data_IF_108389121806
#
_entry.id   IF_108389121806
#
_cell.length_a   1.000
_cell.length_b   1.000
_cell.length_c   1.000
_cell.angle_alpha   90.00
_cell.angle_beta   90.00
_cell.angle_gamma   90.00
#
_symmetry.space_group_name_H-M   'P 1'
#
loop_
_entity.id
_entity.type
_entity.pdbx_description
1 polymer ?
#
# COMPACT_ATOMS: atom_id res chain seq x y z
N UNK A 1 4.69 5.46 9.64
CA UNK A 1 4.28 6.52 9.82
C UNK A 1 2.42 6.09 9.43
N UNK A 2 2.86 6.22 7.74
CA UNK A 2 1.10 5.36 7.00
C UNK A 2 1.23 4.36 7.16
N UNK A 3 2.11 3.42 7.66
CA UNK A 3 2.05 1.77 7.71
C UNK A 3 0.69 1.71 8.94
N UNK A 4 1.62 2.32 10.17
CA UNK A 4 0.49 2.25 11.82
C UNK A 4 -0.84 3.41 11.33
N UNK A 5 -1.02 4.39 10.35
CA UNK A 5 -2.02 5.37 10.06
C UNK A 5 -3.21 4.17 9.09
N UNK A 6 -2.84 3.84 8.24
CA UNK A 6 -3.42 2.55 7.47
C UNK A 6 -3.98 1.95 8.06
N UNK A 7 -3.20 0.62 9.50
CA UNK A 7 -3.89 0.14 10.35
C UNK A 7 -5.07 0.17 11.49
N UNK A 8 -4.83 1.22 11.65
CA UNK A 8 -5.76 1.58 12.50
C UNK A 8 -7.25 2.37 12.05
N UNK A 9 -6.84 2.64 10.46
CA UNK A 9 -8.16 3.69 9.97
C UNK A 9 -7.73 4.78 9.93
N UNK A 10 -7.01 5.55 10.06
CA UNK A 10 -6.35 6.95 10.68
C UNK A 10 -7.69 7.18 11.70
N UNK A 11 -7.94 6.31 12.80
CA UNK A 11 -8.48 6.60 14.14
C UNK A 11 -7.32 7.01 15.26
N UNK A 12 -6.74 8.28 15.21
CA UNK A 12 -5.87 8.57 16.36
C UNK A 12 -6.12 7.99 17.84
N UNK A 13 -7.38 7.73 18.29
CA UNK A 13 -7.61 7.37 19.46
C UNK A 13 -7.43 6.01 19.73
N UNK A 14 -7.99 5.00 18.39
CA UNK A 14 -7.35 3.67 18.89
C UNK A 14 -5.76 3.36 18.94
N UNK A 15 -5.21 4.24 18.07
CA UNK A 15 -3.68 4.34 17.99
C UNK A 15 -2.99 4.37 19.49
N UNK A 16 -3.90 5.87 19.94
CA UNK A 16 -3.49 5.91 21.63
C UNK A 16 -3.47 4.59 22.36
N UNK A 17 -4.38 3.89 22.36
CA UNK A 17 -4.81 2.98 22.98
C UNK A 17 -4.05 1.59 22.77
N UNK A 18 -3.44 1.59 21.62
CA UNK A 18 -2.68 0.23 20.80
C UNK A 18 -1.54 -0.55 22.12
N UNK A 19 -1.56 -1.67 22.38
CA UNK A 19 -0.57 -2.52 23.16
C UNK A 19 0.68 -2.86 22.34
N UNK A 20 1.75 -2.96 22.89
CA UNK A 20 2.88 -3.13 22.24
C UNK A 20 2.72 -4.27 21.49
N UNK A 21 2.38 -5.56 21.94
CA UNK A 21 1.84 -6.61 21.07
C UNK A 21 1.45 -6.56 19.64
N UNK A 22 0.21 -5.80 20.00
CA UNK A 22 -0.51 -5.42 18.48
C UNK A 22 -0.05 -4.68 17.85
N UNK A 23 0.93 -3.79 18.23
CA UNK A 23 1.62 -2.79 17.31
C UNK A 23 2.98 -3.41 16.49
N UNK A 24 3.34 -4.32 17.79
CA UNK A 24 4.76 -5.58 16.94
C UNK A 24 3.95 -6.52 15.74
N UNK A 25 2.66 -6.55 15.69
CA UNK A 25 2.50 -7.58 15.01
C UNK A 25 2.21 -6.92 13.57
N UNK A 26 2.49 -5.63 13.50
CA UNK A 26 2.00 -4.75 12.24
C UNK A 26 3.25 -5.26 11.40
N UNK A 27 3.51 -5.60 10.28
CA UNK A 27 4.44 -5.66 9.62
C UNK A 27 5.47 -4.57 8.99
N UNK A 28 6.37 -4.62 9.53
CA UNK A 28 7.28 -3.38 9.67
C UNK A 28 7.49 -2.54 10.53
N UNK A 29 6.75 -2.82 11.73
CA UNK A 29 6.68 -2.01 13.16
C UNK A 29 7.58 -3.27 14.16
N UNK A 30 8.68 -3.58 14.61
CA UNK A 30 9.54 -4.14 15.16
C UNK A 30 8.92 -3.84 16.62
N UNK A 31 9.57 -4.35 17.65
CA UNK A 31 9.25 -4.58 19.32
C UNK A 31 9.89 -3.04 20.07
N UNK A 32 10.93 -2.65 19.50
CA UNK A 32 11.55 -1.49 19.86
C UNK A 32 10.68 -0.10 19.24
N UNK A 33 9.86 -0.50 18.48
CA UNK A 33 9.39 0.98 17.79
C UNK A 33 8.10 0.70 18.70
N UNK A 34 7.48 -0.51 18.81
CA UNK A 34 6.74 -0.39 19.41
C UNK A 34 6.12 -0.42 20.81
N UNK A 35 7.36 -0.14 21.07
CA UNK A 35 7.76 -0.28 22.52
C UNK A 35 7.84 1.44 22.56
N UNK A 36 8.86 2.49 21.67
CA UNK A 36 8.80 3.16 22.55
C UNK A 36 7.63 4.24 22.51
N UNK A 37 7.00 3.65 21.16
CA UNK A 37 5.16 3.99 20.78
C UNK A 37 4.48 4.38 21.98
N UNK A 38 4.57 3.07 22.31
CA UNK A 38 3.76 2.88 23.90
C UNK A 38 3.61 3.63 25.08
N UNK A 39 5.13 3.82 25.40
CA UNK A 39 5.79 4.47 26.28
C UNK A 39 5.25 6.19 25.95
N UNK A 40 5.44 6.23 24.81
CA UNK A 40 5.00 7.73 24.45
C UNK A 40 3.77 7.83 24.94
N UNK A 41 2.86 7.04 24.75
CA UNK A 41 1.49 7.13 24.40
C UNK A 41 0.92 7.09 26.20
N UNK A 42 1.91 6.04 27.29
CA UNK A 42 1.39 6.25 28.42
C UNK A 42 1.89 7.64 29.43
N UNK A 43 3.03 8.27 28.61
CA UNK A 43 3.30 9.08 29.19
C UNK A 43 2.16 10.39 29.28
N UNK A 44 1.55 11.23 30.70
CA UNK A 44 0.63 12.11 30.66
C UNK A 44 0.64 13.18 30.33
N UNK A 45 2.12 13.80 30.00
CA UNK A 45 2.51 15.00 29.50
C UNK A 45 2.98 15.00 27.91
N UNK A 46 2.79 13.97 27.62
CA UNK A 46 2.55 13.59 26.00
C UNK A 46 1.24 13.70 25.91
N UNK A 47 0.41 13.06 26.28
CA UNK A 47 -1.32 13.24 26.60
C UNK A 47 -1.51 14.25 26.19
N UNK A 48 -1.29 14.95 27.19
CA UNK A 48 -1.43 17.02 27.52
C UNK A 48 -1.44 17.49 26.53
N UNK A 49 0.05 17.39 25.70
CA UNK A 49 0.23 18.13 24.16
C UNK A 49 -0.66 17.54 23.69
N UNK A 50 -1.14 16.49 23.09
CA UNK A 50 -1.57 15.66 21.87
C UNK A 50 -3.19 16.18 22.27
N UNK A 51 -3.68 16.24 23.13
CA UNK A 51 -5.14 17.23 23.27
C UNK A 51 -5.04 18.51 23.54
N UNK A 52 -3.96 19.36 23.59
CA UNK A 52 -3.87 20.83 23.25
C UNK A 52 -3.86 20.68 21.91
N UNK A 53 -2.99 20.05 21.22
CA UNK A 53 -2.78 20.23 19.60
C UNK A 53 -3.89 20.16 19.00
N UNK A 54 -4.95 19.13 19.79
CA UNK A 54 -6.23 18.08 18.81
C UNK A 54 -7.18 19.57 18.96
N UNK A 55 -7.01 20.24 19.92
CA UNK A 55 -7.84 22.15 20.14
C UNK A 55 -7.62 22.87 18.88
N UNK A 56 -6.41 22.87 18.29
CA UNK A 56 -6.27 23.79 17.39
C UNK A 56 -5.78 23.14 16.02
N UNK A 57 -6.02 21.84 16.04
CA UNK A 57 -5.83 21.03 14.44
C UNK A 57 -7.43 20.10 13.98
N UNK A 58 -7.50 20.10 13.26
CA UNK A 58 -8.22 19.48 12.33
C UNK A 58 -7.63 18.51 11.61
N UNK A 59 -7.48 16.71 12.26
CA UNK A 59 -6.98 15.99 11.70
C UNK A 59 -8.19 15.45 10.48
N UNK A 60 -7.15 15.75 9.26
CA UNK A 60 -8.11 14.77 8.32
C UNK A 60 -7.42 13.65 8.16
N UNK A 61 -8.95 12.63 8.29
CA UNK A 61 -8.82 11.27 8.01
C UNK A 61 -9.31 11.27 6.26
N UNK A 62 -8.16 10.73 5.66
CA UNK A 62 -8.45 10.55 4.07
C UNK A 62 -9.88 9.33 4.37
N UNK A 63 -10.40 9.55 3.38
CA UNK A 63 -11.55 8.73 3.36
C UNK A 63 -11.33 7.48 2.27
N UNK A 64 -10.93 6.42 2.71
CA UNK A 64 -10.52 5.52 1.92
C UNK A 64 -11.59 5.29 1.48
N UNK A 65 -11.76 5.58 0.00
CA UNK A 65 -13.43 5.06 -0.31
C UNK A 65 -13.92 3.51 -0.58
N UNK A 66 -14.20 3.04 0.28
CA UNK A 66 -14.27 1.34 0.32
C UNK A 66 -14.56 1.04 -1.02
N UNK A 67 -15.37 1.88 -1.81
CA UNK A 67 -16.19 1.58 -3.09
C UNK A 67 -14.66 1.64 -3.79
N UNK A 68 -13.41 2.05 -3.76
CA UNK A 68 -12.32 1.82 -4.27
C UNK A 68 -11.47 1.13 -4.17
N UNK A 69 -11.93 -0.04 -3.37
CA UNK A 69 -10.50 -1.08 -3.05
C UNK A 69 -11.22 -2.35 -4.39
N UNK A 70 -10.86 -1.17 -5.73
CA UNK A 70 -11.41 -2.45 -6.30
C UNK A 70 -10.36 -3.16 -7.19
N UNK A 71 -9.14 -3.07 -6.35
CA UNK A 71 -7.80 -4.32 -6.35
C UNK A 71 -7.89 -5.48 -5.30
N UNK A 72 -8.60 -5.34 -4.43
CA UNK A 72 -8.43 -6.21 -3.10
C UNK A 72 -8.37 -7.35 -3.27
N UNK A 73 -7.22 -8.03 -3.15
CA UNK A 73 -6.87 -9.42 -3.12
C UNK A 73 -6.02 -10.21 -5.00
N UNK A 74 -6.55 -8.98 -5.15
CA UNK A 74 -5.31 -9.15 -6.39
C UNK A 74 -4.11 -9.19 -6.48
N UNK A 75 -3.21 -9.90 -7.00
CA UNK A 75 -1.45 -9.47 -6.87
C UNK A 75 -0.95 -8.98 -8.69
N UNK A 76 -0.28 -8.20 -8.46
CA UNK A 76 0.17 -7.72 -9.18
C UNK A 76 2.19 -7.96 -9.33
N UNK A 77 2.42 -8.05 -10.90
CA UNK A 77 3.83 -7.82 -10.46
C UNK A 77 4.67 -6.75 -11.75
N UNK A 78 5.24 -5.81 -11.30
CA UNK A 78 5.92 -4.83 -12.46
C UNK A 78 6.97 -5.12 -12.85
N UNK A 79 7.23 -4.64 -14.09
CA UNK A 79 8.38 -4.41 -14.32
C UNK A 79 8.85 -4.09 -16.13
N UNK A 80 10.25 -3.62 -16.47
CA UNK A 80 10.25 -3.08 -17.69
C UNK A 80 10.19 -1.80 -17.51
N UNK A 81 9.97 -0.49 -18.36
CA UNK A 81 9.69 0.94 -18.35
C UNK A 81 8.32 1.16 -18.11
N UNK A 82 8.19 2.12 -17.63
CA UNK A 82 7.26 3.12 -17.21
C UNK A 82 6.82 4.20 -18.39
N UNK A 83 5.53 4.20 -19.18
CA UNK A 83 5.42 5.33 -19.73
C UNK A 83 4.53 6.56 -18.95
N UNK A 84 3.34 5.97 -18.06
CA UNK A 84 2.58 6.80 -17.32
C UNK A 84 2.82 7.42 -16.08
N UNK A 85 3.56 6.47 -15.10
CA UNK A 85 4.10 6.70 -13.98
C UNK A 85 5.59 6.68 -14.22
N UNK A 86 6.20 8.08 -13.42
CA UNK A 86 7.35 8.56 -13.11
C UNK A 86 8.06 7.33 -12.78
N UNK A 87 7.94 6.23 -12.11
CA UNK A 87 8.57 5.35 -11.21
C UNK A 87 7.49 3.91 -10.82
N UNK A 88 8.12 2.96 -11.02
CA UNK A 88 7.50 1.79 -10.35
C UNK A 88 6.94 1.89 -8.82
N UNK A 89 7.47 2.76 -8.16
CA UNK A 89 6.76 3.31 -7.07
C UNK A 89 5.70 3.75 -7.10
N UNK A 90 5.89 4.97 -8.05
CA UNK A 90 4.15 5.40 -8.07
C UNK A 90 3.12 4.06 -8.32
N UNK A 91 3.22 3.81 -9.47
CA UNK A 91 2.42 2.35 -9.83
C UNK A 91 2.12 2.16 -8.72
N UNK A 92 3.20 1.56 -7.71
CA UNK A 92 3.33 0.70 -6.53
C UNK A 92 2.28 1.01 -5.92
N UNK A 93 2.39 2.41 -5.89
CA UNK A 93 1.21 3.19 -4.52
C UNK A 93 -0.03 3.21 -4.98
N UNK A 94 -0.38 3.25 -6.13
CA UNK A 94 -1.65 3.66 -7.12
C UNK A 94 -2.38 1.85 -6.89
N UNK A 95 -1.38 0.84 -7.07
CA UNK A 95 -2.43 -0.33 -7.33
C UNK A 95 -2.39 -0.47 -4.90
N UNK A 96 -1.57 -0.24 -4.60
CA UNK A 96 -1.90 -0.40 -3.17
C UNK A 96 -2.79 0.24 -2.17
N UNK A 97 -3.04 1.71 -2.53
CA UNK A 97 -4.25 2.10 -2.29
C UNK A 97 -5.47 1.90 -2.65
N UNK A 98 -5.89 1.59 -3.43
CA UNK A 98 -6.76 0.16 -4.08
C UNK A 98 -6.80 -1.02 -3.66
N UNK A 99 -5.81 -1.86 -2.60
CA UNK A 99 -6.29 -2.62 -2.01
C UNK A 99 -5.55 -4.13 -2.43
N UNK A 100 -4.09 -3.57 -4.09
CA UNK A 100 -4.05 -4.98 -4.66
C UNK A 100 -2.61 -4.79 -3.88
N UNK A 101 -2.02 -6.00 -4.27
CA UNK A 101 -0.33 -6.22 -3.95
C UNK A 101 0.36 -6.20 -5.31
N UNK A 102 1.55 -5.54 -4.90
CA UNK A 102 2.46 -5.43 -6.00
C UNK A 102 3.80 -6.43 -5.01
N UNK A 103 3.74 -7.72 -5.98
CA UNK A 103 5.07 -8.32 -5.97
C UNK A 103 6.47 -8.78 -6.57
N UNK A 104 7.58 -8.99 -6.15
CA UNK A 104 8.83 -8.87 -6.89
C UNK A 104 9.09 -9.70 -8.17
N UNK A 105 8.24 -11.26 -7.95
CA UNK A 105 8.27 -11.97 -8.81
C UNK A 105 6.69 -12.29 -8.94
N UNK A 106 6.47 -13.51 -10.54
CA UNK A 106 5.79 -14.13 -11.79
C UNK A 106 5.86 -15.28 -10.53
N UNK A 107 4.50 -15.65 -9.94
CA UNK A 107 3.92 -16.88 -8.96
C UNK A 107 2.58 -17.10 -9.59
N UNK A 108 2.62 -18.76 -9.41
CA UNK A 108 1.06 -18.93 -9.68
C UNK A 108 -0.31 -18.24 -8.85
N UNK A 109 0.08 -17.38 -8.25
CA UNK A 109 -1.15 -16.28 -7.42
C UNK A 109 -0.94 -15.13 -8.44
N UNK A 110 0.09 -14.64 -9.04
CA UNK A 110 -0.14 -13.53 -9.97
C UNK A 110 -1.18 -13.29 -10.83
N UNK A 111 -1.73 -12.12 -10.38
CA UNK A 111 -3.08 -12.07 -11.39
C UNK A 111 -2.63 -11.62 -12.82
N UNK A 112 -2.07 -10.89 -12.90
CA UNK A 112 -1.85 -10.06 -14.04
C UNK A 112 0.48 -9.27 -13.76
N UNK A 113 1.31 -9.47 -14.96
CA UNK A 113 2.32 -9.10 -14.59
C UNK A 113 2.20 -7.36 -16.06
N UNK A 114 2.39 -6.15 -15.26
CA UNK A 114 2.53 -4.91 -15.82
C UNK A 114 4.12 -4.75 -16.50
N UNK A 115 3.82 -4.46 -17.87
CA UNK A 115 4.96 -4.45 -18.81
C UNK A 115 4.80 -3.58 -20.21
N UNK A 116 5.03 -2.39 -20.26
CA UNK A 116 4.80 -2.16 -22.11
C UNK A 116 5.52 -2.79 -22.77
N UNK A 117 6.73 -3.29 -22.90
CA UNK A 117 7.14 -4.88 -23.84
C UNK A 117 6.62 -5.84 -23.24
N UNK A 118 5.88 -6.20 -23.94
CA UNK A 118 4.88 -7.43 -23.99
C UNK A 118 5.73 -8.25 -24.61
N UNK A 119 6.54 -7.89 -25.58
CA UNK A 119 7.57 -9.01 -26.40
C UNK A 119 9.00 -9.65 -25.69
N UNK A 120 9.27 -8.54 -24.14
CA UNK A 120 10.42 -8.90 -23.68
C UNK A 120 10.76 -9.84 -23.28
N UNK A 121 12.01 -11.03 -23.85
CA UNK A 121 12.85 -12.16 -23.06
C UNK A 121 13.16 -12.10 -21.58
N UNK A 122 12.67 -11.27 -20.83
CA UNK A 122 12.66 -11.05 -19.30
C UNK A 122 12.43 -12.56 -18.80
N UNK A 123 12.98 -13.10 -18.22
CA UNK A 123 12.75 -13.78 -17.25
C UNK A 123 11.47 -13.90 -16.22
N UNK A 124 10.94 -12.42 -15.77
CA UNK A 124 9.41 -12.44 -16.09
C UNK A 124 8.67 -12.76 -16.67
N UNK A 125 8.78 -12.06 -17.82
CA UNK A 125 8.14 -12.50 -18.75
C UNK A 125 7.95 -13.57 -19.65
N UNK A 126 8.71 -14.70 -19.56
CA UNK A 126 9.09 -16.00 -20.24
C UNK A 126 8.36 -16.45 -18.68
N UNK A 127 8.67 -16.23 -17.27
CA UNK A 127 7.63 -16.93 -16.11
C UNK A 127 6.25 -16.83 -16.54
N UNK A 128 6.02 -15.26 -16.54
CA UNK A 128 4.32 -15.11 -17.04
C UNK A 128 3.73 -15.75 -17.53
N UNK A 129 4.27 -16.08 -19.38
CA UNK A 129 3.88 -16.96 -20.41
C UNK A 129 4.20 -18.12 -20.04
N UNK A 130 5.03 -19.17 -19.00
CA UNK A 130 4.64 -20.29 -18.89
C UNK A 130 3.69 -20.63 -17.67
N UNK A 131 3.34 -19.72 -17.02
CA UNK A 131 2.26 -19.78 -15.74
C UNK A 131 0.78 -19.33 -15.98
N UNK A 132 0.72 -18.98 -17.63
CA UNK A 132 -0.36 -18.12 -18.07
C UNK A 132 -1.13 -17.00 -17.59
N UNK A 133 0.27 -16.55 -16.93
CA UNK A 133 -0.32 -15.10 -16.03
C UNK A 133 -0.58 -14.03 -17.64
N UNK A 134 -1.40 -13.29 -17.54
CA UNK A 134 -1.65 -12.27 -18.61
C UNK A 134 -0.72 -11.14 -18.16
N UNK A 135 -0.23 -10.66 -19.49
CA UNK A 135 0.74 -9.34 -19.38
C UNK A 135 0.40 -8.01 -20.22
N UNK A 136 -0.22 -7.01 -19.35
CA UNK A 136 -1.02 -6.15 -19.52
C UNK A 136 0.53 -4.78 -19.65
N UNK A 137 -0.10 -4.01 -20.71
CA UNK A 137 0.26 -2.86 -20.89
C UNK A 137 0.09 -2.08 -19.47
N UNK A 138 1.11 -0.99 -19.31
CA UNK A 138 0.71 0.30 -18.24
C UNK A 138 -1.17 1.11 -18.81
N UNK A 139 -1.69 1.17 -19.81
CA UNK A 139 -2.34 1.80 -20.61
C UNK A 139 -4.21 0.62 -20.45
N UNK A 140 -3.63 -0.65 -20.79
CA UNK A 140 -4.23 -1.45 -20.62
C UNK A 140 -4.98 -2.21 -18.79
N UNK A 141 -3.42 -1.85 -18.28
CA UNK A 141 -3.74 -1.99 -16.96
C UNK A 141 -5.01 -0.87 -16.11
N UNK A 142 -4.51 0.46 -16.88
CA UNK A 142 -5.41 1.33 -16.30
C UNK A 142 -7.00 1.41 -16.39
N UNK A 143 -7.45 0.83 -17.76
CA UNK A 143 -8.42 0.48 -18.57
C UNK A 143 -9.40 -0.76 -18.31
N UNK A 144 -8.44 -1.79 -17.64
CA UNK A 144 -9.08 -2.51 -16.95
C UNK A 144 -10.22 -2.59 -15.32
N UNK A 145 -8.83 -1.99 -15.36
CA UNK A 145 -9.19 -1.99 -13.27
C UNK A 145 -9.70 -0.06 -12.98
N UNK A 146 -10.51 0.58 -14.15
CA UNK A 146 -11.13 1.45 -14.62
C UNK A 146 -10.01 2.51 -13.05
N UNK A 147 -8.85 2.87 -13.31
CA UNK A 147 -8.25 3.86 -12.51
C UNK A 147 -7.97 4.94 -13.95
N UNK A 148 -8.63 5.76 -12.86
CA UNK A 148 -8.23 7.39 -13.13
C UNK A 148 -7.00 7.77 -13.34
N UNK A 149 -6.52 8.17 -14.63
CA UNK A 149 -5.16 8.78 -14.65
C UNK A 149 -5.37 10.11 -15.58
N UNK A 150 -4.42 11.33 -15.36
CA UNK A 150 -4.45 12.56 -16.11
C UNK A 150 -3.75 12.43 -17.06
N UNK A 151 -4.15 12.22 -17.97
CA UNK A 151 -2.96 12.19 -19.89
C UNK A 151 -1.86 13.77 -19.64
#
# INVERSE_FOLDING_TARGET
>A
AKVLCRYFDYDLEKMQSADTETLSAIPGVGEVLAGAFTEYMSDAENLEQIEHLKQFLTIETPKVDENAQTLSGISFVVTGSLNHFASRNDLKEVIVERGGKVTGSVTGKTTCLINNDITSTSSKNKKAKELQVPILTEEDFLKTYDIPYEE
#
